data_IF_625274611327
#
_entry.id   IF_625274611327
#
_cell.length_a   1.000
_cell.length_b   1.000
_cell.length_c   1.000
_cell.angle_alpha   90.00
_cell.angle_beta   90.00
_cell.angle_gamma   90.00
#
_symmetry.space_group_name_H-M   'P 1'
#
loop_
_entity.id
_entity.type
_entity.pdbx_description
1 polymer ?
#
# COMPACT_ATOMS: atom_id res chain seq x y z
N UNK A 1 1.56 -6.48 -2.47
CA UNK A 1 2.87 -6.08 -3.21
C UNK A 1 3.97 -6.85 -3.28
N UNK A 2 4.54 -6.87 -2.03
CA UNK A 2 5.95 -6.85 -0.76
C UNK A 2 5.74 -8.50 -1.09
N UNK A 3 4.96 -9.23 -0.54
CA UNK A 3 4.72 -10.80 -0.62
C UNK A 3 4.71 -11.06 -1.61
N UNK A 4 4.39 -10.58 -2.91
CA UNK A 4 4.70 -11.41 -4.14
C UNK A 4 6.05 -10.92 -4.99
N UNK A 5 6.61 -9.81 -4.60
CA UNK A 5 8.13 -9.60 -4.83
C UNK A 5 8.91 -10.68 -4.16
N UNK A 6 8.48 -11.09 -2.85
CA UNK A 6 9.47 -11.90 -2.22
C UNK A 6 9.49 -13.27 -2.97
N UNK A 7 7.98 -13.78 -2.62
CA UNK A 7 7.56 -14.79 -3.71
C UNK A 7 8.21 -14.75 -4.74
N UNK A 8 8.93 -14.02 -5.91
CA UNK A 8 8.86 -14.72 -7.06
C UNK A 8 10.65 -14.53 -7.15
N UNK A 9 11.08 -14.79 -6.06
CA UNK A 9 12.97 -14.71 -5.46
C UNK A 9 12.69 -15.78 -4.92
N UNK A 10 11.49 -16.85 -5.01
CA UNK A 10 11.85 -18.41 -4.62
C UNK A 10 11.74 -19.58 -6.09
N UNK A 11 12.87 -19.30 -6.42
CA UNK A 11 12.66 -20.27 -7.62
C UNK A 11 12.69 -22.10 -7.40
N UNK A 12 11.53 -22.64 -8.19
CA UNK A 12 11.31 -24.18 -7.47
C UNK A 12 12.77 -24.99 -7.20
N UNK A 13 13.02 -25.42 -5.69
CA UNK A 13 13.82 -26.09 -5.12
C UNK A 13 15.12 -25.30 -5.05
N UNK A 14 14.90 -24.14 -4.42
CA UNK A 14 16.14 -23.22 -3.75
C UNK A 14 16.01 -22.93 -2.21
N UNK A 15 16.92 -23.03 -1.52
CA UNK A 15 17.06 -23.12 -0.05
C UNK A 15 16.66 -21.74 0.17
N UNK A 16 15.78 -21.62 1.72
CA UNK A 16 15.39 -20.56 2.02
C UNK A 16 16.91 -19.65 2.24
N UNK A 17 17.48 -20.30 2.86
CA UNK A 17 19.32 -19.25 3.25
C UNK A 17 19.80 -19.01 1.95
N UNK A 18 19.27 -18.80 0.55
CA UNK A 18 19.79 -18.29 -0.94
C UNK A 18 18.60 -16.98 -0.85
N UNK A 19 17.51 -16.42 -0.25
CA UNK A 19 16.62 -15.82 -0.52
C UNK A 19 17.15 -14.06 -0.39
N UNK A 20 17.44 -13.53 -1.42
CA UNK A 20 17.32 -12.03 -1.71
C UNK A 20 16.80 -11.26 -0.56
N UNK A 21 17.28 -10.53 0.39
CA UNK A 21 16.70 -9.65 1.09
C UNK A 21 15.34 -8.70 0.70
N UNK A 22 14.48 -8.60 0.24
CA UNK A 22 13.66 -7.97 -0.10
C UNK A 22 13.25 -7.06 1.12
N UNK A 23 13.36 -5.54 0.55
CA UNK A 23 13.58 -4.75 0.99
C UNK A 23 11.97 -3.44 0.41
N UNK A 24 11.03 -3.00 1.33
CA UNK A 24 10.02 -2.41 0.91
C UNK A 24 9.99 -0.65 1.05
N UNK A 25 10.36 0.15 0.63
CA UNK A 25 10.34 1.35 0.91
C UNK A 25 9.44 2.07 0.59
N UNK A 26 8.34 2.43 1.76
CA UNK A 26 7.24 3.03 1.70
C UNK A 26 7.86 4.48 1.54
N UNK A 27 7.19 5.73 0.65
CA UNK A 27 7.77 7.39 1.21
C UNK A 27 6.21 7.94 1.05
N UNK A 28 5.63 9.15 2.36
CA UNK A 28 4.34 9.16 1.93
C UNK A 28 4.66 10.52 2.15
N UNK A 29 3.71 11.75 1.54
CA UNK A 29 3.50 12.80 1.63
C UNK A 29 2.58 13.43 2.93
N UNK A 30 2.48 12.32 3.87
CA UNK A 30 1.19 12.48 4.68
C UNK A 30 1.75 11.99 6.28
N UNK A 31 1.52 12.47 7.40
CA UNK A 31 1.69 11.48 8.59
C UNK A 31 1.04 9.91 8.70
N UNK A 32 1.28 9.38 9.22
CA UNK A 32 0.62 8.22 8.99
C UNK A 32 0.03 8.13 10.26
N UNK A 33 -1.49 7.50 10.42
CA UNK A 33 -1.48 7.82 11.73
C UNK A 33 -1.44 6.35 12.89
N UNK A 34 -1.09 6.98 14.03
CA UNK A 34 -0.81 5.98 14.94
C UNK A 34 0.80 5.79 14.99
N UNK A 35 1.89 6.42 13.81
CA UNK A 35 3.02 6.54 13.50
C UNK A 35 3.39 8.11 14.73
N UNK A 36 2.89 9.04 15.19
CA UNK A 36 2.80 10.21 15.18
C UNK A 36 4.08 10.65 15.98
N UNK A 37 4.00 9.63 17.29
CA UNK A 37 5.46 9.48 18.10
C UNK A 37 6.45 9.19 17.61
N UNK A 38 6.98 8.66 16.51
CA UNK A 38 7.99 8.00 15.93
C UNK A 38 8.89 9.31 14.98
N UNK A 39 9.99 9.01 14.59
CA UNK A 39 10.96 9.90 13.44
C UNK A 39 10.33 9.48 12.01
N UNK A 40 11.08 10.43 10.91
CA UNK A 40 10.44 10.26 9.74
C UNK A 40 10.90 9.06 9.11
N UNK A 41 12.28 8.57 10.03
CA UNK A 41 12.27 6.90 8.97
C UNK A 41 11.77 6.44 10.10
N UNK A 42 11.30 4.93 9.71
CA UNK A 42 11.26 3.66 10.82
C UNK A 42 11.34 2.53 9.88
N UNK A 43 11.90 1.66 10.50
CA UNK A 43 12.39 0.19 9.56
C UNK A 43 11.43 -0.45 10.78
N UNK A 44 10.41 -1.54 9.84
CA UNK A 44 9.62 -2.46 10.39
C UNK A 44 10.31 -4.29 9.96
N UNK A 45 10.07 -4.83 10.85
CA UNK A 45 10.06 -6.58 10.51
C UNK A 45 9.07 -7.08 11.26
N UNK A 46 8.83 -8.80 10.66
CA UNK A 46 8.22 -9.50 11.60
C UNK A 46 8.81 -9.98 12.51
N UNK A 47 7.91 -9.73 13.88
CA UNK A 47 8.61 -10.42 15.09
C UNK A 47 7.11 -11.34 15.75
N UNK A 48 7.64 -12.51 16.36
CA UNK A 48 6.94 -13.05 17.34
C UNK A 48 6.27 -12.10 18.42
N UNK A 49 4.79 -11.85 18.30
CA UNK A 49 4.57 -11.43 19.66
C UNK A 49 4.46 -11.56 21.18
N UNK A 50 4.65 -12.72 21.23
CA UNK A 50 5.02 -13.64 22.83
C UNK A 50 5.70 -12.86 23.06
N UNK A 51 6.17 -13.75 24.61
CA UNK A 51 7.49 -13.44 25.80
C UNK A 51 8.74 -13.15 24.54
N UNK A 52 9.26 -13.78 23.14
CA UNK A 52 10.38 -13.62 22.97
C UNK A 52 11.35 -12.68 22.21
N UNK A 53 10.39 -12.31 21.54
CA UNK A 53 9.88 -11.11 20.67
C UNK A 53 11.10 -11.79 19.10
N UNK A 54 11.07 -12.87 19.08
CA UNK A 54 11.88 -13.19 17.96
C UNK A 54 11.91 -13.07 16.88
N UNK A 55 12.56 -12.10 15.60
CA UNK A 55 12.68 -12.09 14.39
C UNK A 55 11.98 -12.92 13.59
N UNK A 56 11.16 -13.22 12.87
CA UNK A 56 10.90 -14.49 12.25
C UNK A 56 12.04 -14.59 10.70
N UNK A 57 12.32 -13.40 10.45
CA UNK A 57 13.25 -13.51 9.23
C UNK A 57 13.70 -12.01 8.89
N UNK A 58 14.90 -11.82 8.61
CA UNK A 58 15.99 -11.08 8.21
C UNK A 58 15.94 -10.44 6.45
N UNK A 59 15.29 -11.44 5.68
CA UNK A 59 15.26 -11.18 4.30
C UNK A 59 13.94 -10.56 3.68
N UNK A 60 13.07 -9.81 4.99
CA UNK A 60 11.94 -9.05 4.46
C UNK A 60 11.76 -8.47 5.47
N UNK A 61 12.20 -7.41 5.30
CA UNK A 61 11.69 -5.25 5.72
C UNK A 61 11.19 -4.40 5.16
N UNK A 62 10.06 -3.59 6.06
CA UNK A 62 9.77 -2.67 5.38
C UNK A 62 10.50 -0.80 5.95
N UNK A 63 10.30 -0.51 4.73
CA UNK A 63 10.81 1.02 5.28
C UNK A 63 9.87 1.69 5.12
N UNK A 64 9.12 2.69 6.19
CA UNK A 64 8.71 3.65 6.04
C UNK A 64 8.98 5.34 6.31
N UNK A 65 8.93 6.04 5.16
CA UNK A 65 9.52 7.14 5.69
C UNK A 65 8.70 8.47 5.39
N UNK A 66 7.98 9.53 6.02
CA UNK A 66 7.23 10.13 5.97
C UNK A 66 7.75 11.71 6.03
N UNK A 67 7.74 12.55 4.79
CA UNK A 67 8.24 13.29 4.15
C UNK A 67 7.77 14.60 5.37
N UNK A 68 6.73 14.71 5.77
CA UNK A 68 6.38 15.78 6.77
C UNK A 68 7.06 15.86 8.02
N UNK A 69 7.59 15.02 8.68
CA UNK A 69 8.05 14.70 9.73
C UNK A 69 9.86 14.87 9.46
N UNK A 70 10.41 15.33 8.23
CA UNK A 70 12.02 15.37 8.18
C UNK A 70 11.88 16.79 9.02
N UNK A 71 11.15 17.82 8.84
CA UNK A 71 11.62 18.96 9.75
C UNK A 71 11.74 19.60 10.99
N UNK A 72 10.87 18.11 11.67
CA UNK A 72 10.90 17.84 13.28
C UNK A 72 12.33 17.74 13.30
N UNK A 73 13.37 17.13 12.48
CA UNK A 73 14.78 16.97 12.83
C UNK A 73 15.84 17.84 12.48
N UNK A 74 16.79 17.96 13.18
CA UNK A 74 17.76 18.59 13.08
C UNK A 74 18.62 18.35 12.30
N UNK A 75 18.83 19.36 11.11
CA UNK A 75 19.63 19.06 9.43
C UNK A 75 21.27 18.44 9.87
N UNK A 76 22.17 17.11 10.09
CA UNK A 76 23.61 17.21 10.54
C UNK A 76 23.75 17.41 9.05
N UNK A 77 24.83 18.14 8.59
CA UNK A 77 25.60 18.28 7.95
C UNK A 77 25.97 16.60 7.22
N UNK A 78 25.85 16.25 5.86
CA UNK A 78 26.36 15.02 5.46
C UNK A 78 25.44 14.29 5.86
N UNK A 79 24.25 14.59 6.30
CA UNK A 79 22.94 13.11 6.50
C UNK A 79 22.20 13.37 5.11
N UNK A 80 23.29 12.38 4.18
CA UNK A 80 22.97 11.85 2.74
C UNK A 80 21.31 11.71 2.73
N UNK A 81 20.68 10.57 3.38
CA UNK A 81 19.74 10.46 3.07
C UNK A 81 18.50 11.58 3.38
N UNK A 82 18.79 12.32 4.58
CA UNK A 82 17.98 13.54 5.05
C UNK A 82 18.04 14.69 3.83
N UNK A 83 18.96 14.75 3.37
CA UNK A 83 19.39 15.69 2.05
C UNK A 83 18.37 14.97 1.00
N UNK A 84 18.33 13.96 0.50
CA UNK A 84 17.30 13.56 -0.90
C UNK A 84 16.02 13.70 -0.46
N UNK A 85 15.89 13.58 1.07
CA UNK A 85 14.75 13.63 1.28
C UNK A 85 14.53 14.88 2.03
N UNK A 86 15.08 15.85 1.56
CA UNK A 86 14.02 17.76 1.66
C UNK A 86 14.51 17.67 0.01
N UNK A 87 15.33 17.04 -1.04
CA UNK A 87 15.08 17.01 -2.45
C UNK A 87 13.46 16.29 -3.07
N UNK A 88 13.24 15.62 -2.41
CA UNK A 88 12.02 14.98 -2.60
C UNK A 88 10.67 15.53 -2.22
N UNK A 89 10.85 16.46 -0.89
CA UNK A 89 9.90 17.06 -0.61
C UNK A 89 9.43 18.29 -1.75
N UNK A 90 10.67 18.79 -1.52
CA UNK A 90 10.25 19.95 -2.42
C UNK A 90 11.92 20.61 -3.19
N UNK A 91 12.00 20.23 -4.24
CA UNK A 91 12.87 20.35 -4.80
C UNK A 91 13.59 22.11 -5.01
N UNK A 92 11.91 22.61 -5.11
CA UNK A 92 12.46 24.43 -5.11
C UNK A 92 12.76 25.06 -3.75
N UNK A 93 12.83 24.27 -2.51
CA UNK A 93 13.14 25.04 -1.57
C UNK A 93 14.70 25.54 -1.48
N UNK A 94 14.54 26.93 -0.28
CA UNK A 94 15.96 27.26 0.04
C UNK A 94 17.08 26.56 0.56
N UNK A 95 16.27 25.14 1.16
CA UNK A 95 17.57 24.00 2.08
C UNK A 95 17.98 23.10 0.89
N UNK A 96 17.57 23.18 -0.30
CA UNK A 96 18.25 21.97 -1.75
C UNK A 96 18.39 22.92 -2.05
N UNK A 97 19.09 24.55 -2.41
CA UNK A 97 19.57 25.27 -2.61
C UNK A 97 21.24 25.01 -2.00
N UNK A 98 20.53 24.95 -0.33
CA UNK A 98 22.38 25.32 0.48
C UNK A 98 22.46 23.83 0.08
N UNK A 99 22.06 22.69 -0.13
CA UNK A 99 22.33 21.47 0.05
C UNK A 99 22.86 20.91 -1.42
N UNK A 100 22.61 21.83 -2.42
CA UNK A 100 23.39 21.61 -3.80
C UNK A 100 24.72 21.54 -4.06
N UNK A 101 25.03 22.97 -3.15
CA UNK A 101 26.70 23.17 -2.61
C UNK A 101 27.25 22.08 -1.92
N UNK A 102 26.43 21.36 -1.24
CA UNK A 102 27.38 19.87 -0.66
C UNK A 102 27.41 18.81 -1.23
N UNK A 103 26.26 19.15 -1.91
CA UNK A 103 25.93 17.19 -2.71
C UNK A 103 25.74 17.13 -4.05
N UNK A 104 26.31 16.91 -4.92
CA UNK A 104 26.72 16.91 -6.49
C UNK A 104 25.43 15.80 -6.81
N UNK A 105 25.15 15.13 -5.70
CA UNK A 105 23.92 13.88 -6.66
C UNK A 105 22.92 14.73 -6.68
N UNK A 106 22.39 15.51 -5.41
CA UNK A 106 21.75 16.30 -5.39
C UNK A 106 21.51 17.11 -6.53
N UNK A 107 22.15 18.10 -6.53
CA UNK A 107 22.38 19.05 -7.70
C UNK A 107 22.35 18.49 -9.22
N UNK A 108 22.68 17.51 -9.45
CA UNK A 108 22.25 16.69 -10.90
C UNK A 108 21.09 16.14 -10.97
N UNK A 109 20.67 15.81 -10.03
CA UNK A 109 19.07 15.59 -9.86
C UNK A 109 18.01 16.46 -9.84
N UNK A 110 17.98 17.88 -9.32
CA UNK A 110 17.62 19.07 -9.80
C UNK A 110 17.71 19.52 -11.35
N UNK A 111 19.04 19.58 -12.12
CA UNK A 111 19.71 19.86 -12.97
C UNK A 111 18.81 18.95 -13.73
N UNK A 112 18.26 17.60 -13.49
CA UNK A 112 17.85 16.95 -14.83
C UNK A 112 16.34 17.18 -14.89
N UNK A 113 15.96 17.42 -13.26
CA UNK A 113 14.54 17.98 -12.81
C UNK A 113 14.00 19.04 -13.52
N UNK A 114 14.80 19.83 -13.96
CA UNK A 114 14.79 21.33 -14.82
C UNK A 114 14.73 21.23 -16.24
N UNK A 115 15.65 19.88 -16.61
CA UNK A 115 15.28 19.52 -18.16
C UNK A 115 14.43 19.05 -18.77
N UNK A 116 13.24 18.36 -18.03
CA UNK A 116 12.17 17.73 -17.88
C UNK A 116 11.31 18.66 -18.32
N UNK A 117 10.78 18.77 -19.44
CA UNK A 117 10.19 19.89 -20.02
C UNK A 117 8.39 19.82 -18.97
N UNK A 118 7.78 20.79 -19.26
CA UNK A 118 6.72 21.04 -18.32
C UNK A 118 5.80 20.01 -19.28
N UNK A 119 5.58 20.10 -20.15
CA UNK A 119 4.48 19.17 -21.37
C UNK A 119 5.18 17.70 -20.50
N UNK A 120 5.71 17.39 -20.45
CA UNK A 120 5.91 16.38 -20.15
C UNK A 120 5.36 15.63 -18.83
N UNK A 121 6.17 16.54 -18.00
CA UNK A 121 5.62 16.54 -16.16
C UNK A 121 3.75 16.46 -16.37
N UNK A 122 3.23 17.19 -17.43
CA UNK A 122 1.60 17.47 -17.34
C UNK A 122 1.35 16.28 -17.84
N UNK A 123 1.69 15.36 -18.85
CA UNK A 123 1.71 14.33 -19.75
C UNK A 123 1.67 13.48 -18.60
N UNK A 124 2.49 12.88 -17.76
CA UNK A 124 2.62 12.37 -16.65
C UNK A 124 1.69 12.25 -15.56
N UNK A 125 1.48 13.68 -15.05
CA UNK A 125 0.11 13.84 -14.63
C UNK A 125 -1.21 13.34 -15.27
N UNK A 126 -1.19 13.72 -16.32
CA UNK A 126 -2.45 13.42 -16.50
C UNK A 126 -3.02 11.80 -16.92
N UNK A 127 -1.43 10.92 -17.24
CA UNK A 127 -1.66 9.46 -17.18
C UNK A 127 -1.78 8.98 -15.87
N UNK A 128 -1.20 9.54 -15.03
CA UNK A 128 -1.55 9.01 -13.49
C UNK A 128 -3.13 9.40 -13.06
N UNK A 129 -3.77 10.20 -13.17
CA UNK A 129 -5.29 11.05 -12.89
C UNK A 129 -6.31 9.91 -13.48
N UNK A 130 -5.77 9.58 -15.20
CA UNK A 130 -6.51 8.29 -15.91
C UNK A 130 -6.60 7.40 -15.37
N UNK A 131 -5.47 6.49 -15.00
CA UNK A 131 -5.37 5.37 -14.09
C UNK A 131 -6.04 5.19 -13.18
N UNK A 132 -5.52 6.48 -11.99
CA UNK A 132 -6.48 6.19 -10.66
C UNK A 132 -8.28 6.41 -11.19
N UNK A 133 -8.76 7.18 -11.97
CA UNK A 133 -10.19 7.15 -12.02
C UNK A 133 -10.64 5.68 -12.97
N UNK A 134 -9.55 4.83 -13.59
CA UNK A 134 -10.02 3.50 -14.10
C UNK A 134 -9.58 2.64 -13.18
N UNK A 135 -8.86 2.77 -11.71
CA UNK A 135 -8.67 2.14 -10.79
C UNK A 135 -9.91 2.04 -9.92
N UNK A 136 -10.76 3.20 -9.43
CA UNK A 136 -11.93 3.39 -9.13
C UNK A 136 -13.23 3.16 -9.67
N UNK A 137 -13.12 3.19 -11.25
CA UNK A 137 -13.93 2.79 -11.71
C UNK A 137 -14.22 1.46 -11.79
N UNK A 138 -12.99 0.83 -11.42
CA UNK A 138 -12.60 -1.05 -11.93
C UNK A 138 -13.06 -1.49 -10.36
N UNK A 139 -13.16 -0.99 -9.56
CA UNK A 139 -13.55 -1.18 -8.30
C UNK A 139 -15.20 -0.61 -7.76
N UNK A 140 -15.40 -0.07 -8.24
CA UNK A 140 -16.91 0.19 -7.94
C UNK A 140 -17.71 -1.19 -8.52
N UNK A 141 -17.23 -1.00 -10.32
CA UNK A 141 -17.84 -2.28 -11.00
C UNK A 141 -17.81 -3.67 -10.34
N UNK A 142 -16.44 -3.82 -9.76
CA UNK A 142 -16.62 -5.43 -8.77
C UNK A 142 -17.35 -5.29 -7.66
N UNK A 143 -17.28 -4.13 -7.12
CA UNK A 143 -18.29 -3.96 -5.81
C UNK A 143 -19.91 -4.23 -6.24
N UNK A 144 -20.01 -3.68 -7.19
CA UNK A 144 -21.52 -3.79 -8.09
C UNK A 144 -21.90 -5.20 -7.89
N UNK A 145 -20.81 -5.90 -9.05
CA UNK A 145 -20.97 -7.06 -9.38
C UNK A 145 -21.10 -7.82 -8.17
N UNK A 146 -20.41 -8.03 -7.25
CA UNK A 146 -20.32 -8.90 -6.16
C UNK A 146 -21.76 -8.67 -4.92
N UNK A 147 -22.12 -7.42 -5.31
CA UNK A 147 -23.80 -7.14 -4.20
C UNK A 147 -24.56 -7.56 -5.45
N UNK A 148 -24.92 -7.86 -6.64
CA UNK A 148 -25.49 -8.48 -7.70
C UNK A 148 -25.31 -9.73 -7.34
N UNK A 149 -24.26 -10.32 -6.76
CA UNK A 149 -23.96 -11.32 -6.85
C UNK A 149 -24.62 -11.99 -5.40
N UNK A 150 -24.29 -11.55 -4.48
CA UNK A 150 -24.91 -11.73 -3.39
C UNK A 150 -26.30 -11.38 -2.93
N UNK A 151 -26.71 -10.54 -3.68
CA UNK A 151 -28.67 -10.39 -3.90
C UNK A 151 -29.48 -11.03 -4.19
N UNK A 152 -28.78 -11.70 -5.43
CA UNK A 152 -29.42 -12.66 -6.27
C UNK A 152 -28.85 -14.07 -5.36
N UNK A 153 -28.43 -14.09 -4.70
CA UNK A 153 -28.08 -15.83 -3.96
C UNK A 153 -29.57 -15.66 -2.52
N UNK A 154 -29.09 -14.40 -2.18
CA UNK A 154 -29.94 -13.98 -0.86
C UNK A 154 -31.35 -14.39 -1.20
N UNK A 155 -31.68 -13.84 -2.47
CA UNK A 155 -33.17 -13.88 -3.12
C UNK A 155 -34.03 -14.90 -3.09
N UNK A 156 -33.01 -16.14 -3.75
CA UNK A 156 -32.75 -17.51 -3.77
C UNK A 156 -33.14 -18.36 -2.52
N UNK A 157 -32.43 -17.74 -1.36
CA UNK A 157 -32.56 -18.50 -0.72
C UNK A 157 -34.33 -18.09 0.10
N UNK A 158 -34.07 -17.02 0.68
CA UNK A 158 -35.50 -16.47 0.79
C UNK A 158 -37.04 -17.61 0.28
N UNK A 159 -36.65 -17.11 -1.44
CA UNK A 159 -37.62 -17.70 -2.01
C UNK A 159 -37.86 -19.39 -1.55
N UNK A 160 -36.58 -19.86 -1.83
CA UNK A 160 -36.30 -21.54 -1.04
C UNK A 160 -37.13 -21.63 -0.04
N UNK A 161 -36.72 -20.75 1.08
CA UNK A 161 -37.56 -20.81 2.60
C UNK A 161 -38.90 -20.56 2.52
N UNK A 162 -39.60 -19.39 1.82
CA UNK A 162 -40.89 -19.37 1.57
C UNK A 162 -41.70 -20.58 0.84
N UNK A 163 -41.21 -20.85 0.01
CA UNK A 163 -41.60 -22.44 -0.54
C UNK A 163 -42.08 -23.04 0.07
N UNK A 164 -40.75 -23.67 0.89
CA UNK A 164 -40.97 -24.68 2.40
C UNK A 164 -41.71 -24.52 3.12
N UNK A 165 -42.29 -22.99 3.46
CA UNK A 165 -43.03 -22.86 4.87
C UNK A 165 -44.85 -22.79 3.92
N UNK A 166 -44.47 -22.60 2.85
CA UNK A 166 -45.90 -22.77 2.15
C UNK A 166 -46.55 -24.35 2.03
N UNK A 167 -45.96 -25.24 1.44
CA UNK A 167 -45.75 -26.57 1.14
C UNK A 167 -45.81 -26.88 2.84
N UNK A 168 -45.28 -26.77 4.30
CA UNK A 168 -45.45 -26.73 5.30
C UNK A 168 -47.07 -26.90 5.45
N UNK A 169 -47.17 -25.52 5.26
CA UNK A 169 -48.37 -25.07 5.61
C UNK A 169 -50.07 -26.19 4.80
N UNK A 170 -49.55 -26.17 3.57
CA UNK A 170 -50.50 -26.76 2.69
C UNK A 170 -50.77 -28.54 3.32
N UNK A 171 -49.51 -28.86 3.42
CA UNK A 171 -49.60 -30.45 4.48
C UNK A 171 -50.32 -30.13 5.38
N UNK A 172 -49.77 -29.29 6.26
CA UNK A 172 -51.11 -29.15 7.53
C UNK A 172 -52.35 -29.14 7.29
N UNK A 173 -52.66 -27.89 6.45
CA UNK A 173 -53.72 -27.78 6.26
C UNK A 173 -54.74 -29.41 6.04
N UNK A 174 -53.93 -30.02 4.68
CA UNK A 174 -54.42 -31.23 4.43
C UNK A 174 -54.49 -32.53 5.48
N UNK A 175 -54.23 -32.30 6.31
CA UNK A 175 -54.29 -33.60 8.02
C UNK A 175 -52.87 -34.70 7.60
N UNK A 176 -51.98 -33.95 6.46
CA UNK A 176 -51.05 -34.97 6.39
C UNK A 176 -49.63 -34.59 7.85
N UNK A 177 -49.76 -35.48 9.13
CA UNK A 177 -48.72 -35.58 9.61
C UNK A 177 -47.80 -36.19 9.61
N UNK A 178 -46.12 -35.58 9.61
CA UNK A 178 -44.79 -36.27 9.37
C UNK A 178 -44.79 -37.57 10.80
N UNK A 179 -44.69 -38.25 9.97
CA UNK A 179 -44.22 -39.79 10.92
C UNK A 179 -42.43 -39.44 11.01
#
# INVERSE_FOLDING_TARGET
YWGRTYIRGIQKAERYEELDKTIAILITAFEIKGLEELGYYTNWKIIETGERKVILTEYMEIVIIELPKIYKEKRNKGDKLLEWLYFLENPKSEEVKKIMDENEGVKKAKEKLEEISQDEIMQRINDWKVMGEYREFTKEKRAREEGEKAGKKMGEKIGEEKKQKEIARKMKEKGIQNE
#
